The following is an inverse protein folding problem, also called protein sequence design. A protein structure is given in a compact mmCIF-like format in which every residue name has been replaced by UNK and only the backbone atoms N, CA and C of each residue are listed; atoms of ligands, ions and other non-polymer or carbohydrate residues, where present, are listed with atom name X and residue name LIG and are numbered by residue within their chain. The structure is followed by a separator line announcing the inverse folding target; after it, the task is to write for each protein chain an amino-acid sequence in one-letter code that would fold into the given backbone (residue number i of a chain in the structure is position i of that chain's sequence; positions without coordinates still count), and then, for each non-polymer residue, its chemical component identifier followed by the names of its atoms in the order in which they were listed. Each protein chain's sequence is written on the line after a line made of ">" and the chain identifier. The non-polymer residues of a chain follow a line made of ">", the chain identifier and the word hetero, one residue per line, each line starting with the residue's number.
data_IF_544606788383
#
_entry.id   IF_544606788383
#
_cell.length_a   1.000
_cell.length_b   1.000
_cell.length_c   1.000
_cell.angle_alpha   90.00
_cell.angle_beta   90.00
_cell.angle_gamma   90.00
#
_symmetry.space_group_name_H-M   'P 1'
#
loop_
_entity.id
_entity.type
_entity.pdbx_description
1 polymer ?
#
# COMPACT_ATOMS: atom_id res chain seq x y z
N UNK A 1 38.66 -14.62 20.83
CA UNK A 1 37.87 -14.36 21.27
C UNK A 1 36.81 -14.16 19.84
N UNK A 2 35.90 -14.92 20.02
CA UNK A 2 34.84 -15.69 18.88
C UNK A 2 34.33 -14.63 18.15
N UNK A 3 33.75 -14.31 17.34
CA UNK A 3 32.70 -13.75 16.27
C UNK A 3 31.10 -13.32 16.89
N UNK A 4 30.83 -12.00 16.29
CA UNK A 4 29.71 -12.25 15.74
C UNK A 4 29.30 -11.20 14.53
N UNK A 5 29.91 -11.56 13.21
CA UNK A 5 29.64 -11.72 11.52
C UNK A 5 27.64 -12.97 11.62
N UNK A 6 27.02 -12.15 11.66
CA UNK A 6 25.31 -12.96 11.25
C UNK A 6 24.27 -11.97 11.49
N UNK A 7 24.27 -10.49 11.33
CA UNK A 7 23.40 -10.18 11.57
C UNK A 7 22.34 -9.20 10.27
N UNK A 8 23.03 -9.68 8.81
CA UNK A 8 22.88 -9.36 7.87
C UNK A 8 21.88 -9.70 7.21
N UNK A 9 22.02 -10.94 6.89
CA UNK A 9 21.52 -12.01 6.43
C UNK A 9 19.71 -12.66 7.00
N UNK A 10 19.50 -12.53 8.30
CA UNK A 10 18.31 -12.39 9.09
C UNK A 10 17.49 -11.45 8.67
N UNK A 11 17.89 -10.30 9.02
CA UNK A 11 17.55 -9.31 9.07
C UNK A 11 16.92 -8.34 6.84
N UNK A 12 17.54 -9.23 6.68
CA UNK A 12 17.33 -8.84 4.85
C UNK A 12 15.91 -10.05 4.77
N UNK A 13 16.10 -11.35 5.10
CA UNK A 13 15.07 -12.61 4.78
C UNK A 13 13.73 -11.77 5.92
N UNK A 14 13.83 -11.02 6.47
CA UNK A 14 12.42 -11.06 7.34
C UNK A 14 11.97 -9.53 6.47
N UNK A 15 12.84 -8.88 6.08
CA UNK A 15 12.39 -7.42 5.55
C UNK A 15 11.66 -7.94 4.54
N UNK A 16 12.32 -9.07 3.55
CA UNK A 16 11.51 -9.51 2.41
C UNK A 16 10.32 -10.59 2.68
N UNK A 17 9.82 -11.08 3.37
CA UNK A 17 8.82 -11.50 4.42
C UNK A 17 7.70 -10.84 3.84
N UNK A 18 7.92 -9.13 4.89
CA UNK A 18 7.13 -8.49 5.52
C UNK A 18 6.76 -7.85 3.85
N UNK A 19 7.60 -7.97 2.89
CA UNK A 19 6.92 -7.15 1.40
C UNK A 19 6.33 -8.04 0.65
N UNK A 20 6.24 -9.33 1.26
CA UNK A 20 5.73 -10.50 0.71
C UNK A 20 4.58 -10.51 0.79
N UNK A 21 4.39 -10.21 2.21
CA UNK A 21 3.01 -10.58 3.26
C UNK A 21 1.93 -9.23 2.36
N UNK A 22 2.49 -8.08 2.46
CA UNK A 22 2.06 -7.17 1.72
C UNK A 22 1.70 -7.31 0.70
N UNK A 23 1.64 -7.61 -0.29
CA UNK A 23 1.73 -7.78 -1.18
C UNK A 23 0.72 -8.63 -2.26
N UNK A 24 0.99 -9.90 -0.76
CA UNK A 24 -0.17 -11.19 -1.19
C UNK A 24 -1.82 -10.54 -0.13
N UNK A 25 -1.49 -9.90 0.92
CA UNK A 25 -2.92 -9.31 1.42
C UNK A 25 -3.36 -8.36 0.42
N UNK A 26 -2.36 -7.62 -0.39
CA UNK A 26 -3.15 -6.55 -1.12
C UNK A 26 -3.98 -7.54 -2.19
N UNK A 27 -3.54 -8.25 -3.04
CA UNK A 27 -3.89 -8.74 -3.81
C UNK A 27 -5.04 -10.35 -3.78
N UNK A 28 -5.05 -11.15 -2.43
CA UNK A 28 -5.34 -12.29 -2.17
C UNK A 28 -6.60 -11.91 -1.33
N UNK A 29 -6.58 -10.84 -0.41
CA UNK A 29 -7.61 -11.18 0.76
C UNK A 29 -8.79 -9.77 0.70
N UNK A 30 -9.59 -10.50 0.82
CA UNK A 30 -10.88 -10.04 0.95
C UNK A 30 -11.01 -8.75 2.38
N UNK A 31 -11.19 -7.66 2.40
CA UNK A 31 -11.04 -6.65 3.39
C UNK A 31 -11.88 -5.28 2.85
N UNK A 32 -12.45 -4.98 3.90
CA UNK A 32 -13.35 -3.63 3.88
C UNK A 32 -12.75 -2.77 5.13
N UNK A 33 -12.57 -1.24 5.05
CA UNK A 33 -12.24 -0.50 5.86
C UNK A 33 -12.24 0.83 6.00
N UNK A 34 -12.02 2.17 6.36
CA UNK A 34 -12.05 3.56 6.23
C UNK A 34 -10.61 3.79 6.60
N UNK A 35 -9.80 4.47 5.99
CA UNK A 35 -9.22 5.22 6.12
C UNK A 35 -9.43 6.58 5.94
N UNK A 36 -8.03 7.38 6.49
CA UNK A 36 -7.79 8.96 5.50
C UNK A 36 -6.40 9.06 5.12
N UNK A 37 -6.57 9.57 4.23
CA UNK A 37 -5.44 10.43 2.91
C UNK A 37 -5.58 12.01 3.52
N UNK A 38 -4.05 11.85 4.15
CA UNK A 38 -4.04 13.68 3.50
C UNK A 38 -2.84 13.90 2.74
N UNK A 39 -2.50 14.80 2.09
CA UNK A 39 -1.89 15.57 1.27
C UNK A 39 -2.28 16.89 1.23
N UNK A 40 -1.11 17.54 1.84
CA UNK A 40 -0.81 18.99 2.25
C UNK A 40 -1.75 18.90 3.44
N UNK A 41 -2.57 20.32 2.91
CA UNK A 41 -3.69 20.72 4.17
C UNK A 41 -5.11 19.94 3.46
N UNK A 42 -5.05 18.83 3.05
CA UNK A 42 -6.49 18.56 2.37
C UNK A 42 -6.33 16.81 2.96
N UNK A 43 -7.65 16.43 3.79
CA UNK A 43 -8.07 15.60 4.25
C UNK A 43 -8.93 14.94 3.72
N UNK A 44 -8.95 13.48 2.78
CA UNK A 44 -10.05 12.87 2.44
C UNK A 44 -10.50 11.62 3.47
N UNK A 45 -11.50 11.37 3.85
CA UNK A 45 -11.89 10.21 4.37
C UNK A 45 -12.32 9.26 3.36
N UNK A 46 -11.92 8.05 3.13
CA UNK A 46 -12.22 6.90 2.07
C UNK A 46 -12.22 5.75 3.04
N UNK A 47 -13.65 5.35 2.43
CA UNK A 47 -13.87 3.75 2.16
C UNK A 47 -13.67 2.64 1.37
N UNK A 48 -12.39 1.69 1.67
CA UNK A 48 -12.42 0.84 0.64
C UNK A 48 -13.31 -0.76 0.92
N UNK A 49 -13.51 -1.57 -0.31
CA UNK A 49 -13.98 -2.55 -0.27
C UNK A 49 -13.30 -3.54 -1.39
N UNK A 50 -12.66 -4.76 -0.96
CA UNK A 50 -11.42 -5.27 -1.36
C UNK A 50 -12.15 -6.58 -2.00
N UNK A 51 -12.38 -7.25 -2.97
CA UNK A 51 -13.14 -8.46 -3.05
C UNK A 51 -11.68 -9.41 -3.88
N UNK A 52 -11.37 -10.47 -3.47
CA UNK A 52 -10.23 -11.20 -4.09
C UNK A 52 -10.55 -12.01 -5.61
N UNK A 53 -11.74 -12.14 -5.72
CA UNK A 53 -13.00 -12.64 -6.64
C UNK A 53 -12.74 -12.04 -7.86
N UNK A 54 -12.46 -13.30 -8.96
CA UNK A 54 -12.61 -12.79 -10.33
C UNK A 54 -11.33 -11.71 -10.63
N UNK A 55 -10.40 -11.45 -10.58
CA UNK A 55 -8.82 -10.92 -10.68
C UNK A 55 -8.66 -10.05 -9.69
N UNK A 56 -9.39 -9.77 -9.04
CA UNK A 56 -9.45 -8.39 -7.71
C UNK A 56 -10.16 -7.25 -8.25
N UNK A 57 -11.13 -6.92 -7.26
CA UNK A 57 -12.23 -5.68 -7.64
C UNK A 57 -12.04 -4.77 -5.94
N UNK A 58 -11.51 -3.54 -6.71
CA UNK A 58 -11.40 -2.67 -5.41
C UNK A 58 -12.50 -1.81 -5.89
N UNK A 59 -13.34 -1.25 -4.86
CA UNK A 59 -14.20 0.01 -4.91
C UNK A 59 -13.64 0.68 -3.33
N UNK A 60 -13.71 1.96 -3.81
CA UNK A 60 -13.21 3.11 -3.33
C UNK A 60 -14.71 4.22 -3.20
N UNK A 61 -14.56 4.94 -1.82
CA UNK A 61 -15.90 5.48 -1.81
C UNK A 61 -15.76 6.37 -0.76
N UNK A 62 -15.44 7.89 -1.54
CA UNK A 62 -15.39 9.25 -0.74
C UNK A 62 -16.63 9.32 0.17
N UNK A 63 -15.64 9.69 1.56
CA UNK A 63 -16.70 10.02 3.04
C UNK A 63 -17.28 11.53 2.97
N UNK A 64 -16.63 12.16 2.69
CA UNK A 64 -16.23 13.47 2.55
C UNK A 64 -16.03 14.42 1.63
N UNK A 65 -16.14 15.97 1.47
CA UNK A 65 -16.55 15.91 0.27
C UNK A 65 -17.04 15.79 -1.05
N UNK A 66 -16.53 15.93 -2.12
CA UNK A 66 -17.27 15.91 -3.31
C UNK A 66 -17.27 14.15 -3.16
N UNK A 67 -18.67 13.61 -3.58
CA UNK A 67 -19.10 12.25 -3.66
C UNK A 67 -18.50 12.02 -5.14
N UNK A 68 -17.76 10.85 -4.77
CA UNK A 68 -16.60 10.30 -5.51
C UNK A 68 -16.65 9.05 -5.28
N UNK A 69 -16.99 7.49 -6.22
CA UNK A 69 -16.81 6.43 -6.39
C UNK A 69 -16.12 6.06 -7.60
N UNK A 70 -15.40 5.35 -7.15
CA UNK A 70 -13.94 4.46 -7.51
C UNK A 70 -14.32 3.12 -8.20
N UNK A 71 -14.33 2.24 -9.02
CA UNK A 71 -14.31 0.72 -9.03
C UNK A 71 -13.42 0.59 -10.16
N UNK A 72 -11.98 -0.56 -9.58
CA UNK A 72 -11.35 -1.24 -10.01
C UNK A 72 -11.44 -2.79 -10.33
N UNK A 73 -11.16 -2.83 -11.59
CA UNK A 73 -10.63 -4.31 -11.59
C UNK A 73 -10.00 -4.47 -12.58
N UNK A 74 -8.80 -5.29 -12.19
CA UNK A 74 -7.82 -5.09 -12.89
C UNK A 74 -6.74 -4.02 -13.00
N UNK A 75 -6.46 -3.56 -14.24
CA UNK A 75 -6.32 -2.52 -15.43
C UNK A 75 -7.31 -1.59 -15.51
N UNK A 76 -8.79 -1.99 -15.35
CA UNK A 76 -9.87 -1.37 -15.70
C UNK A 76 -10.69 -0.10 -14.64
N UNK A 77 -10.48 0.68 -13.97
CA UNK A 77 -10.95 2.23 -13.20
C UNK A 77 -11.93 2.50 -14.18
N UNK A 78 -13.21 2.51 -13.47
CA UNK A 78 -14.99 3.43 -13.49
C UNK A 78 -14.77 4.27 -12.90
N UNK A 79 -14.52 5.41 -12.36
CA UNK A 79 -15.24 6.66 -11.62
C UNK A 79 -16.40 6.97 -11.71
N UNK A 80 -17.26 6.89 -10.86
CA UNK A 80 -18.91 7.50 -10.78
C UNK A 80 -18.82 8.90 -10.16
N UNK A 81 -19.28 9.86 -10.60
CA UNK A 81 -19.47 11.44 -10.18
C UNK A 81 -20.87 11.88 -10.39
N UNK A 82 -21.57 11.56 -9.10
CA UNK A 82 -23.06 12.49 -9.18
C UNK A 82 -23.23 13.68 -9.67
N UNK A 83 -24.15 13.69 -10.93
CA UNK A 83 -24.09 14.93 -11.54
C UNK A 83 -23.23 15.20 -12.91
N UNK A 84 -21.79 14.43 -12.70
CA UNK A 84 -20.99 14.57 -14.11
C UNK A 84 -20.97 13.10 -14.67
N UNK A 85 -21.47 12.26 -13.88
CA UNK A 85 -21.71 11.16 -15.13
C UNK A 85 -20.32 10.17 -14.66
N UNK A 86 -20.05 9.01 -15.45
CA UNK A 86 -19.15 7.83 -15.57
C UNK A 86 -18.19 8.22 -16.45
N UNK A 87 -16.84 7.71 -15.74
CA UNK A 87 -15.90 8.33 -16.13
C UNK A 87 -14.80 6.79 -16.40
N UNK A 88 -14.41 6.70 -17.32
CA UNK A 88 -13.70 5.08 -17.82
C UNK A 88 -12.07 5.56 -17.53
N UNK A 89 -11.28 5.30 -16.89
CA UNK A 89 -9.65 5.79 -16.96
C UNK A 89 -9.16 4.19 -16.85
N UNK A 90 -8.15 4.74 -17.84
CA UNK A 90 -6.87 3.47 -17.97
C UNK A 90 -5.90 3.22 -16.85
N UNK A 91 -4.75 2.37 -17.35
CA UNK A 91 -3.77 2.27 -16.77
C UNK A 91 -2.83 2.97 -16.22
N UNK A 92 -3.19 4.27 -16.67
CA UNK A 92 -2.45 5.58 -15.93
C UNK A 92 -2.80 6.03 -14.57
N UNK A 93 -3.87 5.89 -14.15
CA UNK A 93 -4.56 5.68 -12.50
C UNK A 93 -2.99 5.43 -11.57
N UNK A 94 -2.22 6.38 -11.18
CA UNK A 94 -1.27 5.83 -9.96
C UNK A 94 -2.62 6.30 -8.71
N UNK A 95 -2.76 4.67 -7.87
CA UNK A 95 -3.32 4.70 -6.93
C UNK A 95 -2.41 5.86 -6.08
N UNK A 96 -3.18 6.56 -5.32
CA UNK A 96 -2.26 7.69 -4.39
C UNK A 96 -1.97 6.90 -3.01
N UNK A 97 -2.42 5.47 -2.95
CA UNK A 97 -2.31 4.91 -1.73
C UNK A 97 -1.03 3.41 -2.94
N UNK A 98 -0.69 3.66 -3.41
CA UNK A 98 -0.63 2.47 -3.74
C UNK A 98 0.62 2.11 -4.96
N UNK A 99 0.95 3.40 -5.52
CA UNK A 99 2.11 3.52 -6.03
C UNK A 99 3.21 3.40 -5.31
N UNK A 100 3.61 3.35 -3.82
CA UNK A 100 4.00 3.24 -3.20
C UNK A 100 4.52 1.86 -2.87
N UNK A 101 3.67 0.84 -3.33
CA UNK A 101 4.06 -0.73 -3.08
C UNK A 101 4.12 -1.52 -4.40
N UNK A 102 5.69 -1.38 -5.01
CA UNK A 102 5.65 -1.74 -6.38
C UNK A 102 5.30 -3.22 -6.04
N UNK A 103 4.15 -3.98 -7.21
CA UNK A 103 4.32 -5.12 -7.30
C UNK A 103 5.32 -6.26 -7.67
N UNK A 104 6.58 -5.86 -7.95
CA UNK A 104 7.27 -6.52 -7.58
C UNK A 104 8.87 -5.97 -6.78
N UNK A 105 9.25 -7.37 -5.80
CA UNK A 105 9.87 -7.03 -4.70
C UNK A 105 11.84 -6.67 -5.32
N UNK A 106 12.02 -7.95 -6.20
CA UNK A 106 13.03 -7.62 -7.17
C UNK A 106 13.58 -6.39 -7.39
N UNK A 107 12.51 -6.00 -7.87
CA UNK A 107 12.93 -4.81 -8.55
C UNK A 107 12.92 -3.68 -7.87
N UNK A 108 12.17 -3.63 -6.32
CA UNK A 108 12.18 -2.68 -5.54
C UNK A 108 13.34 -2.84 -4.63
N UNK A 109 14.29 -4.08 -4.47
CA UNK A 109 15.70 -4.12 -3.77
C UNK A 109 16.58 -3.62 -4.57
N UNK A 110 16.51 -3.29 -5.65
CA UNK A 110 17.48 -2.65 -6.88
C UNK A 110 17.93 -1.21 -6.38
N UNK A 111 16.34 -0.71 -6.03
CA UNK A 111 16.48 0.78 -5.31
C UNK A 111 16.12 1.24 -4.28
N UNK A 112 15.87 0.02 -3.19
CA UNK A 112 15.15 0.60 -1.78
C UNK A 112 16.05 -0.48 -1.48
N UNK A 113 16.46 -0.03 0.15
CA UNK A 113 15.84 -1.27 0.85
C UNK A 113 15.11 -1.18 2.33
N UNK A 114 15.29 -2.55 2.64
CA UNK A 114 13.98 -2.41 3.53
C UNK A 114 14.66 -2.52 4.80
N UNK A 115 13.96 -2.10 5.84
CA UNK A 115 14.13 -2.53 7.46
C UNK A 115 12.90 -2.24 8.17
N UNK A 116 12.95 -3.29 9.10
CA UNK A 116 12.00 -4.00 10.08
C UNK A 116 12.52 -3.53 11.48
N UNK A 117 11.69 -2.14 11.77
CA UNK A 117 11.60 -1.53 12.83
C UNK A 117 10.83 -1.65 13.93
N UNK A 118 10.80 -2.03 15.09
CA UNK A 118 10.44 -2.32 16.49
C UNK A 118 8.39 -2.72 15.78
N UNK A 119 7.75 -1.81 17.13
CA UNK A 119 6.31 -2.48 16.51
C UNK A 119 5.40 -1.08 17.08
N UNK A 120 4.17 -1.26 16.48
CA UNK A 120 3.42 0.36 16.41
C UNK A 120 1.93 -0.44 16.95
N UNK A 121 0.65 0.94 16.91
CA UNK A 121 -0.34 0.23 16.91
C UNK A 121 -0.99 0.76 16.16
N UNK A 122 -1.54 0.99 15.06
CA UNK A 122 -2.80 1.79 14.31
C UNK A 122 -4.20 0.91 14.56
N UNK A 123 -4.85 1.82 14.37
CA UNK A 123 -6.57 1.71 13.87
C UNK A 123 -6.84 0.93 15.27
N UNK A 124 -6.34 0.58 16.25
CA UNK A 124 -6.41 -0.46 17.45
C UNK A 124 -5.56 -1.53 17.14
N UNK A 125 -5.28 -1.67 16.25
CA UNK A 125 -4.33 -3.03 15.92
C UNK A 125 -2.91 -3.26 16.15
N UNK A 126 -2.10 -4.13 16.31
CA UNK A 126 -0.92 -4.08 16.88
C UNK A 126 -0.45 -4.11 14.92
N UNK A 127 0.93 -3.76 14.83
CA UNK A 127 1.82 -3.69 13.75
C UNK A 127 3.02 -3.55 13.89
N UNK A 128 3.99 -4.34 12.67
CA UNK A 128 5.13 -4.14 12.55
C UNK A 128 5.55 -3.08 11.41
N UNK A 129 6.29 -1.97 11.85
CA UNK A 129 6.94 -0.62 11.09
C UNK A 129 7.86 -1.41 10.32
N UNK A 130 7.69 -0.95 9.22
CA UNK A 130 8.54 -1.48 8.26
C UNK A 130 9.06 -0.07 7.45
N UNK A 131 10.02 0.33 7.08
CA UNK A 131 10.67 1.53 6.24
C UNK A 131 11.26 1.12 5.17
N UNK A 132 11.08 2.01 3.81
CA UNK A 132 12.02 1.66 2.53
C UNK A 132 11.99 2.83 2.29
N UNK A 133 13.52 2.67 2.16
CA UNK A 133 14.53 3.98 2.17
C UNK A 133 14.99 3.61 1.20
N UNK A 134 14.85 4.93 0.07
CA UNK A 134 15.39 5.05 -1.36
C UNK A 134 17.25 4.63 -0.84
N UNK A 135 17.31 4.16 -2.23
CA UNK A 135 19.46 3.88 -2.18
C UNK A 135 19.79 5.03 -3.05
N UNK A 136 19.50 6.18 -3.13
CA UNK A 136 19.17 7.20 -4.23
C UNK A 136 18.54 9.08 -3.94
N UNK A 137 18.80 9.86 -4.33
CA UNK A 137 18.33 10.86 -3.75
C UNK A 137 17.46 11.67 -4.14
N UNK A 138 16.77 10.64 -5.89
CA UNK A 138 15.99 10.69 -6.60
C UNK A 138 14.27 10.20 -6.27
N UNK A 139 14.26 9.70 -5.24
CA UNK A 139 13.03 8.38 -4.96
C UNK A 139 12.25 9.36 -3.37
N UNK A 140 11.35 9.06 -3.21
CA UNK A 140 10.82 9.33 -2.11
C UNK A 140 11.21 7.88 -1.12
N UNK A 141 11.55 8.06 0.57
CA UNK A 141 11.18 6.67 1.14
C UNK A 141 9.78 6.63 1.70
N UNK A 142 9.50 5.34 2.34
CA UNK A 142 7.97 5.17 2.87
C UNK A 142 7.91 4.53 3.69
N UNK A 143 7.23 5.20 4.91
CA UNK A 143 6.88 4.13 6.73
C UNK A 143 5.69 3.44 6.13
N UNK A 144 5.85 2.26 6.47
CA UNK A 144 4.77 1.18 6.79
C UNK A 144 4.59 0.58 8.28
N UNK A 145 3.00 0.34 8.18
CA UNK A 145 2.62 -0.10 9.48
C UNK A 145 1.79 -1.25 8.86
N UNK A 146 2.63 -2.42 8.87
CA UNK A 146 2.17 -4.08 8.28
C UNK A 146 1.21 -4.57 9.58
N UNK A 147 0.02 -5.12 9.20
CA UNK A 147 -0.58 -5.63 10.33
C UNK A 147 0.10 -6.65 10.74
N UNK A 148 -0.15 -7.51 12.12
CA UNK A 148 0.59 -8.65 12.15
C UNK A 148 -0.56 -9.71 12.09
#
# INVERSE_FOLDING_TARGET
>A
MLAFGGGLVHAGEMSAQWALRIIKAYNQLNYQGVFVYQKNDTLEAMRVIHSADQGGQTRLVALNGEVNEIHRRGDQMTRYLPGRGIFIEGLRWSNPFFSAVPADISRLAAHYSLEVDGVDRIAGRPCQRVEIRPRDALRYGYRLCVDR
#
